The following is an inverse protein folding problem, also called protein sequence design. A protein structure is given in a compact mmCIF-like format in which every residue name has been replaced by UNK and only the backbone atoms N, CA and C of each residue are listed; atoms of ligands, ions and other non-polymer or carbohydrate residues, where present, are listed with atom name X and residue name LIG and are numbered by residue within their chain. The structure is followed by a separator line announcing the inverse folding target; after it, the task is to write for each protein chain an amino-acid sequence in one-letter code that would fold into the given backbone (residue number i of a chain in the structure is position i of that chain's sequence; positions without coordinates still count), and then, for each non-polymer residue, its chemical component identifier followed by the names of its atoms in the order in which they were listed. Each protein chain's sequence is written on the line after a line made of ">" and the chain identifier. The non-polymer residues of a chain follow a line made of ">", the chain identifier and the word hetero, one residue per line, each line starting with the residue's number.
data_IF_444736753593
#
_entry.id   IF_444736753593
#
_cell.length_a   1.000
_cell.length_b   1.000
_cell.length_c   1.000
_cell.angle_alpha   90.00
_cell.angle_beta   90.00
_cell.angle_gamma   90.00
#
_symmetry.space_group_name_H-M   'P 1'
#
loop_
_entity.id
_entity.type
_entity.pdbx_description
1 polymer ?
#
# COMPACT_ATOMS: atom_id res chain seq x y z
N UNK A 1 -15.04 -5.65 -36.31
CA UNK A 1 -13.45 -5.12 -35.40
C UNK A 1 -13.29 -6.71 -35.02
N UNK A 2 -12.93 -7.86 -35.06
CA UNK A 2 -12.51 -8.66 -34.63
C UNK A 2 -11.27 -8.65 -33.85
N UNK A 3 -11.45 -8.64 -32.35
CA UNK A 3 -10.36 -8.01 -31.15
C UNK A 3 -9.92 -9.87 -31.32
N UNK A 4 -8.61 -10.17 -32.05
CA UNK A 4 -8.01 -11.39 -31.74
C UNK A 4 -7.77 -11.00 -30.21
N UNK A 5 -8.35 -11.69 -29.32
CA UNK A 5 -7.72 -12.10 -27.89
C UNK A 5 -6.63 -12.80 -28.13
N UNK A 6 -5.53 -12.04 -27.63
CA UNK A 6 -4.31 -12.91 -27.34
C UNK A 6 -4.03 -13.89 -26.83
N UNK A 7 -4.10 -15.41 -27.16
CA UNK A 7 -4.50 -16.65 -26.57
C UNK A 7 -3.67 -16.01 -25.13
N UNK A 8 -4.08 -16.44 -24.26
CA UNK A 8 -3.13 -16.53 -22.95
C UNK A 8 -2.19 -17.87 -22.78
N UNK A 9 -1.28 -17.67 -22.85
CA UNK A 9 -0.37 -18.77 -22.65
C UNK A 9 -0.15 -19.56 -21.32
N UNK A 10 -0.12 -20.51 -20.36
CA UNK A 10 0.31 -20.89 -19.40
C UNK A 10 2.10 -20.51 -19.16
N UNK A 11 2.93 -20.10 -19.51
CA UNK A 11 3.98 -19.31 -19.57
C UNK A 11 3.47 -18.38 -19.37
N UNK A 12 2.85 -17.36 -19.88
CA UNK A 12 2.66 -15.64 -19.11
C UNK A 12 1.87 -15.83 -17.87
N UNK A 13 1.09 -16.87 -17.70
CA UNK A 13 0.27 -16.72 -16.46
C UNK A 13 1.30 -17.24 -15.13
N UNK A 14 2.61 -18.07 -15.26
CA UNK A 14 4.01 -18.27 -14.19
C UNK A 14 4.46 -16.86 -14.52
N UNK A 15 4.92 -16.78 -15.30
CA UNK A 15 5.62 -15.08 -15.47
C UNK A 15 4.83 -14.13 -14.70
N UNK A 16 3.56 -14.01 -14.47
CA UNK A 16 2.56 -12.40 -13.91
C UNK A 16 2.44 -13.36 -12.71
N UNK A 17 2.49 -14.40 -12.05
CA UNK A 17 2.31 -15.14 -11.01
C UNK A 17 3.82 -14.74 -9.99
N UNK A 18 4.54 -14.78 -10.69
CA UNK A 18 6.40 -15.06 -9.93
C UNK A 18 6.47 -13.45 -9.78
N UNK A 19 5.93 -12.49 -10.43
CA UNK A 19 6.17 -11.07 -10.31
C UNK A 19 5.08 -10.82 -9.51
N UNK A 20 3.90 -10.95 -9.56
CA UNK A 20 3.08 -11.08 -8.29
C UNK A 20 3.77 -11.20 -7.08
N UNK A 21 4.45 -12.49 -7.39
CA UNK A 21 4.53 -12.72 -5.77
C UNK A 21 6.15 -11.86 -5.48
N UNK A 22 6.84 -11.42 -6.00
CA UNK A 22 8.25 -10.71 -5.55
C UNK A 22 7.55 -9.32 -5.36
N UNK A 23 6.17 -8.79 -5.92
CA UNK A 23 6.01 -7.44 -5.59
C UNK A 23 5.19 -7.79 -3.94
N UNK A 24 4.86 -8.66 -3.69
CA UNK A 24 3.93 -8.60 -2.59
C UNK A 24 4.97 -8.92 -1.36
N UNK A 25 6.48 -9.94 -1.54
CA UNK A 25 7.30 -10.14 -0.75
C UNK A 25 8.35 -8.60 -0.54
N UNK A 26 8.37 -7.96 -1.78
CA UNK A 26 9.06 -6.37 -1.61
C UNK A 26 7.93 -5.69 -1.03
N UNK A 27 6.75 -5.79 -0.38
CA UNK A 27 5.96 -4.61 -0.04
C UNK A 27 6.44 -5.43 1.44
N UNK A 28 6.09 -6.33 1.60
CA UNK A 28 6.24 -6.96 2.97
C UNK A 28 7.79 -6.50 3.44
N UNK A 29 8.67 -6.84 3.10
CA UNK A 29 9.90 -6.72 3.63
C UNK A 29 10.22 -5.26 3.94
N UNK A 30 9.79 -4.52 2.50
CA UNK A 30 9.62 -2.47 3.27
C UNK A 30 9.19 -1.92 4.46
N UNK A 31 8.05 -2.92 4.71
CA UNK A 31 6.69 -2.71 5.86
C UNK A 31 7.54 -3.31 7.06
N UNK A 32 8.20 -4.59 6.54
CA UNK A 32 8.93 -4.99 8.06
C UNK A 32 10.23 -3.89 8.53
N UNK A 33 10.98 -3.58 7.63
CA UNK A 33 12.27 -2.99 7.77
C UNK A 33 11.54 -1.85 8.52
N UNK A 34 10.68 -0.75 7.78
CA UNK A 34 10.19 0.21 8.11
C UNK A 34 9.60 0.33 9.72
N UNK A 35 8.73 -0.51 9.92
CA UNK A 35 8.05 -0.31 11.37
C UNK A 35 8.92 -1.11 12.50
N UNK A 36 9.28 -2.45 12.28
CA UNK A 36 9.47 -3.59 13.53
C UNK A 36 11.15 -3.58 12.91
N UNK A 37 11.75 -3.53 11.93
CA UNK A 37 13.40 -3.16 12.19
C UNK A 37 14.33 -2.06 12.37
N UNK A 38 12.94 -0.61 12.18
CA UNK A 38 14.06 0.56 12.42
C UNK A 38 14.56 0.68 11.28
N UNK A 39 14.72 0.14 10.41
CA UNK A 39 15.45 0.70 9.05
C UNK A 39 15.06 1.51 8.28
N UNK A 40 16.09 2.84 8.15
CA UNK A 40 15.57 3.77 7.07
C UNK A 40 14.22 3.71 6.86
N UNK A 41 13.04 4.45 8.08
CA UNK A 41 11.72 4.49 7.56
C UNK A 41 11.03 5.39 6.85
N UNK A 42 11.63 6.53 6.27
CA UNK A 42 11.40 7.21 5.13
C UNK A 42 11.45 6.63 3.76
N UNK A 43 12.51 5.93 3.44
CA UNK A 43 13.09 5.27 2.23
C UNK A 43 11.87 4.16 1.85
N UNK A 44 11.76 3.22 3.03
CA UNK A 44 10.98 2.21 3.27
C UNK A 44 9.77 1.95 3.15
N UNK A 45 9.36 3.39 3.95
CA UNK A 45 7.38 3.60 3.59
C UNK A 45 7.29 4.29 2.29
N UNK A 46 8.23 4.85 2.18
CA UNK A 46 7.90 5.27 0.31
C UNK A 46 8.27 4.45 -0.85
N UNK A 47 8.96 3.62 -0.29
CA UNK A 47 8.95 2.05 -1.47
C UNK A 47 8.24 1.18 -1.41
N UNK A 48 7.79 0.99 0.30
CA UNK A 48 6.20 0.25 0.50
C UNK A 48 5.17 0.88 -0.43
N UNK A 49 4.66 2.15 -0.51
CA UNK A 49 3.93 2.90 -1.03
C UNK A 49 3.96 2.75 -2.45
N UNK A 50 5.09 2.96 -3.37
CA UNK A 50 5.12 2.90 -4.62
C UNK A 50 5.02 1.25 -5.36
N UNK A 51 5.25 0.51 -4.36
CA UNK A 51 5.27 -1.23 -4.21
C UNK A 51 3.81 -1.60 -4.31
N UNK A 52 2.99 -0.83 -3.57
CA UNK A 52 1.57 -1.27 -3.24
C UNK A 52 0.73 -0.83 -5.08
N UNK A 53 1.30 0.21 -5.57
CA UNK A 53 0.73 0.80 -6.69
C UNK A 53 0.87 -0.53 -7.58
N UNK A 54 2.01 -0.98 -8.22
CA UNK A 54 2.72 -1.99 -8.81
C UNK A 54 1.66 -3.78 -8.69
N UNK A 55 1.89 -3.58 -7.14
CA UNK A 55 0.96 -4.69 -6.98
C UNK A 55 -0.34 -4.89 -6.97
N UNK A 56 -1.23 -3.95 -7.01
CA UNK A 56 -2.39 -3.42 -7.56
C UNK A 56 -2.41 -4.19 -8.82
N UNK A 57 -1.93 -3.37 -9.68
CA UNK A 57 -1.74 -3.49 -10.97
C UNK A 57 -1.30 -4.96 -11.25
N UNK A 58 -0.36 -5.70 -11.15
CA UNK A 58 -0.01 -7.13 -11.06
C UNK A 58 -1.12 -8.08 -10.64
N UNK A 59 -1.86 -7.96 -9.62
CA UNK A 59 -2.40 -8.81 -9.18
C UNK A 59 -4.05 -8.68 -9.94
N UNK A 60 -4.59 -7.47 -10.65
CA UNK A 60 -5.42 -7.66 -11.06
C UNK A 60 -4.81 -7.71 -12.75
N UNK A 61 -3.78 -7.78 -13.53
CA UNK A 61 -3.55 -8.48 -14.59
C UNK A 61 -3.66 -10.07 -14.19
N UNK A 62 -3.06 -10.08 -13.36
CA UNK A 62 -2.94 -12.11 -12.98
C UNK A 62 -4.61 -12.24 -12.86
N UNK A 63 -5.71 -11.53 -12.38
CA UNK A 63 -7.13 -12.10 -12.54
C UNK A 63 -7.52 -12.29 -13.38
N UNK A 64 -7.30 -11.18 -14.41
CA UNK A 64 -8.09 -11.34 -16.08
C UNK A 64 -7.19 -12.43 -16.33
N UNK A 65 -5.58 -12.77 -16.35
CA UNK A 65 -5.57 -13.69 -17.03
C UNK A 65 -6.34 -14.97 -17.02
N UNK A 66 -6.11 -15.41 -15.45
CA UNK A 66 -7.22 -16.21 -14.96
C UNK A 66 -8.23 -16.75 -15.53
N UNK A 67 -9.08 -15.38 -15.66
CA UNK A 67 -10.48 -15.55 -16.19
C UNK A 67 -10.74 -15.92 -18.01
N UNK A 68 -9.23 -15.65 -18.72
CA UNK A 68 -9.08 -15.58 -19.93
C UNK A 68 -8.34 -16.78 -20.26
N UNK A 69 -7.82 -17.32 -19.73
CA UNK A 69 -6.85 -18.99 -19.96
C UNK A 69 -8.00 -20.05 -19.62
N UNK A 70 -8.50 -20.37 -21.39
CA UNK A 70 -8.25 -21.87 -21.62
C UNK A 70 -7.52 -22.86 -21.73
N UNK A 71 -8.29 -23.70 -20.58
CA UNK A 71 -7.51 -25.00 -20.00
C UNK A 71 -5.88 -24.97 -19.44
N UNK A 72 -5.73 -24.33 -18.39
CA UNK A 72 -4.56 -24.15 -17.44
C UNK A 72 -4.25 -25.19 -16.48
N UNK A 73 -3.35 -25.82 -16.76
CA UNK A 73 -2.59 -26.70 -15.66
C UNK A 73 -3.68 -26.60 -13.90
N UNK A 74 -4.23 -27.21 -13.59
CA UNK A 74 -4.37 -27.10 -11.99
C UNK A 74 -4.00 -26.60 -11.06
N UNK A 75 -2.28 -26.88 -10.81
CA UNK A 75 -1.30 -26.99 -10.29
C UNK A 75 -0.78 -25.32 -10.36
N UNK A 76 -0.95 -24.71 -11.72
CA UNK A 76 -1.05 -23.34 -12.19
C UNK A 76 -1.49 -22.50 -11.85
N UNK A 77 -3.24 -22.84 -11.94
CA UNK A 77 -4.00 -22.19 -11.74
C UNK A 77 -4.19 -21.70 -10.15
N UNK A 78 -3.99 -23.11 -9.13
CA UNK A 78 -3.95 -23.13 -7.69
C UNK A 78 -2.48 -22.19 -7.19
N UNK A 79 -1.52 -22.38 -7.49
CA UNK A 79 -0.48 -21.44 -7.26
C UNK A 79 -0.82 -19.81 -7.88
N UNK A 80 -1.17 -19.73 -8.79
CA UNK A 80 -1.69 -18.22 -8.91
C UNK A 80 -3.18 -17.81 -7.75
N UNK A 81 -3.59 -18.68 -7.56
CA UNK A 81 -4.83 -17.80 -6.57
C UNK A 81 -4.27 -17.81 -5.20
N UNK A 82 -3.12 -18.91 -4.90
CA UNK A 82 -2.77 -18.80 -3.28
C UNK A 82 -1.45 -17.39 -3.50
N UNK A 83 -0.99 -16.50 -4.44
CA UNK A 83 -0.59 -15.53 -4.87
C UNK A 83 -1.65 -14.22 -4.68
N UNK A 84 -2.40 -14.87 -5.25
CA UNK A 84 -3.30 -13.68 -5.41
C UNK A 84 -4.41 -13.60 -3.93
N UNK A 85 -4.16 -14.32 -3.31
CA UNK A 85 -4.96 -14.02 -1.68
C UNK A 85 -3.49 -13.90 -0.98
N UNK A 86 -2.42 -14.18 -1.07
CA UNK A 86 -1.65 -13.57 -0.24
C UNK A 86 -0.56 -11.87 -0.45
N UNK A 87 -1.22 -11.78 -1.59
CA UNK A 87 -0.94 -10.13 -2.37
C UNK A 87 -1.71 -9.46 -1.80
N UNK A 88 -3.67 -9.84 -1.71
CA UNK A 88 -4.54 -9.27 -1.01
C UNK A 88 -4.21 -8.55 0.47
N UNK A 89 -3.67 -9.75 1.08
CA UNK A 89 -3.50 -9.14 2.63
C UNK A 89 -2.48 -8.43 2.33
N UNK A 90 -1.65 -8.31 1.63
CA UNK A 90 -0.20 -7.03 1.15
C UNK A 90 -0.58 -5.92 0.78
N UNK A 91 -1.70 -5.87 -0.09
CA UNK A 91 -2.24 -4.52 -0.46
C UNK A 91 -3.54 -4.12 0.77
N UNK A 92 -4.24 -4.81 1.06
CA UNK A 92 -5.26 -4.16 2.37
C UNK A 92 -4.09 -3.33 3.06
N UNK A 93 -3.34 -4.25 3.77
CA UNK A 93 -2.09 -3.09 4.84
C UNK A 93 -1.35 -2.09 4.27
N UNK A 94 -1.21 -2.34 2.54
CA UNK A 94 -1.40 -0.82 2.00
C UNK A 94 -1.90 -0.26 2.29
N UNK A 95 -3.00 -0.23 1.35
CA UNK A 95 -4.42 0.82 1.58
C UNK A 95 -4.72 1.27 2.65
N UNK A 96 -4.79 0.51 3.88
CA UNK A 96 -4.89 1.26 5.04
C UNK A 96 -3.61 2.20 5.65
N UNK A 97 -2.76 1.93 5.54
CA UNK A 97 -1.34 2.92 5.59
C UNK A 97 -2.07 4.09 4.97
N UNK A 98 -1.88 3.92 3.62
CA UNK A 98 -2.53 5.25 3.17
C UNK A 98 -3.80 6.45 2.98
N UNK A 99 -4.62 5.09 3.53
CA UNK A 99 -5.84 5.91 4.01
C UNK A 99 -5.86 6.64 5.18
N UNK A 100 -4.75 6.43 6.10
CA UNK A 100 -4.57 6.92 7.41
C UNK A 100 -3.87 8.42 6.86
N UNK A 101 -2.97 8.24 6.61
CA UNK A 101 -1.83 9.26 5.51
C UNK A 101 -2.68 10.39 5.39
N UNK A 102 -3.77 9.56 4.52
CA UNK A 102 -4.46 10.78 3.53
C UNK A 102 -5.80 11.11 4.62
N UNK A 103 -5.96 10.74 5.63
CA UNK A 103 -7.29 11.43 6.62
C UNK A 103 -6.46 12.14 7.10
N UNK A 104 -5.21 11.87 7.73
CA UNK A 104 -4.51 13.11 8.71
C UNK A 104 -4.02 14.12 7.79
N UNK A 105 -3.57 14.22 6.65
CA UNK A 105 -3.22 15.11 5.74
C UNK A 105 -4.73 15.93 5.41
N UNK A 106 -5.85 15.36 5.40
CA UNK A 106 -7.20 16.26 5.14
C UNK A 106 -7.85 17.06 6.24
N UNK A 107 -7.44 16.05 7.30
CA UNK A 107 -8.32 17.38 8.58
C UNK A 107 -6.71 18.45 9.08
N UNK A 108 -5.38 18.46 8.82
CA UNK A 108 -4.34 18.82 9.36
C UNK A 108 -5.01 20.15 7.85
N UNK A 109 -5.27 19.89 6.77
CA UNK A 109 -5.64 21.17 6.07
C UNK A 109 -7.16 21.83 6.15
N UNK A 110 -7.80 21.06 6.79
CA UNK A 110 -9.25 21.69 7.18
C UNK A 110 -8.87 22.62 8.67
N UNK A 111 -8.16 22.20 9.27
CA UNK A 111 -7.83 23.03 10.60
C UNK A 111 -7.16 24.47 10.15
N UNK A 112 -6.33 23.89 8.95
CA UNK A 112 -5.18 25.39 8.60
C UNK A 112 -6.22 25.90 8.01
N UNK A 113 -6.66 26.00 6.82
CA UNK A 113 -8.14 26.84 6.72
C UNK A 113 -9.23 27.25 7.62
N UNK A 114 -9.65 26.68 8.73
CA UNK A 114 -10.63 27.35 9.34
C UNK A 114 -10.11 26.85 10.95
N UNK A 115 -9.22 27.49 11.65
CA UNK A 115 -8.72 26.80 13.19
C UNK A 115 -9.81 27.18 13.54
N UNK A 116 -9.87 26.05 14.42
CA UNK A 116 -11.03 25.72 15.55
C UNK A 116 -11.08 24.78 16.55
N UNK A 117 -11.94 24.91 17.70
CA UNK A 117 -11.05 23.65 19.02
C UNK A 117 -11.84 21.91 17.67
N UNK A 118 -13.02 22.23 17.34
CA UNK A 118 -13.96 21.12 16.51
C UNK A 118 -12.55 20.57 15.56
N UNK A 119 -11.98 21.38 14.65
CA UNK A 119 -11.16 20.88 13.86
C UNK A 119 -9.75 20.73 14.02
N UNK A 120 -9.14 21.69 15.19
CA UNK A 120 -7.89 20.77 16.11
C UNK A 120 -8.28 19.14 16.70
N UNK A 121 -9.70 19.18 17.54
CA UNK A 121 -9.83 17.91 17.72
C UNK A 121 -9.76 17.13 16.29
N UNK A 122 -10.18 16.88 15.39
CA UNK A 122 -10.22 15.72 14.27
C UNK A 122 -8.95 15.72 13.93
N UNK A 123 -8.05 16.58 14.20
CA UNK A 123 -6.56 16.40 14.08
C UNK A 123 -5.73 15.58 15.01
N UNK A 124 -5.81 15.72 15.93
CA UNK A 124 -6.16 14.82 17.53
C UNK A 124 -6.43 13.42 17.02
N UNK A 125 -7.93 13.15 16.63
CA UNK A 125 -8.01 12.17 15.93
C UNK A 125 -7.27 11.32 15.10
N UNK A 126 -6.93 11.92 14.11
CA UNK A 126 -6.22 11.50 12.87
C UNK A 126 -4.48 11.59 12.89
N UNK A 127 -4.20 11.75 14.41
CA UNK A 127 -2.87 11.69 14.99
C UNK A 127 -3.24 10.28 15.14
N UNK A 128 -4.06 10.04 16.33
CA UNK A 128 -4.03 8.77 17.30
C UNK A 128 -4.30 7.64 16.33
N UNK A 129 -4.95 8.07 14.76
CA UNK A 129 -5.07 6.90 13.90
C UNK A 129 -3.90 6.34 13.05
N UNK A 130 -2.71 7.73 13.47
CA UNK A 130 -1.57 7.31 12.81
C UNK A 130 -0.26 6.26 13.97
N UNK A 131 -0.83 6.17 15.10
CA UNK A 131 -0.55 5.07 16.03
C UNK A 131 -0.30 3.42 15.30
N UNK A 132 -0.17 3.81 13.95
CA UNK A 132 -0.03 2.10 13.57
C UNK A 132 0.95 1.93 12.78
N UNK A 133 1.67 0.44 12.91
CA UNK A 133 1.41 -1.07 13.13
C UNK A 133 1.20 -0.54 15.13
N UNK A 134 0.80 -1.21 15.45
CA UNK A 134 0.59 -1.16 17.07
C UNK A 134 1.74 -1.92 17.88
N UNK A 135 1.96 -2.84 16.76
CA UNK A 135 3.04 -4.11 17.19
C UNK A 135 4.44 -3.71 16.66
N UNK A 136 4.71 -2.29 15.72
CA UNK A 136 6.14 -2.21 15.41
C UNK A 136 6.40 -1.01 16.49
N UNK A 137 7.94 -1.33 16.24
CA UNK A 137 8.81 -0.06 16.83
C UNK A 137 8.63 1.18 16.38
N UNK A 138 7.99 1.43 15.64
CA UNK A 138 7.90 3.06 14.59
C UNK A 138 6.05 2.73 14.51
N UNK A 139 5.97 3.88 14.06
CA UNK A 139 4.63 3.97 13.50
C UNK A 139 4.63 4.74 12.49
N UNK A 140 2.89 5.21 11.54
CA UNK A 140 2.80 6.27 10.80
C UNK A 140 3.77 7.53 11.07
N UNK A 141 2.49 7.65 12.33
CA UNK A 141 3.11 9.06 13.10
C UNK A 141 4.90 9.33 13.13
N UNK A 142 5.51 8.71 13.69
CA UNK A 142 7.02 8.50 13.54
C UNK A 142 7.40 8.77 12.13
N UNK A 143 6.92 8.37 10.92
CA UNK A 143 7.26 8.94 9.75
C UNK A 143 6.52 10.29 9.57
N UNK A 144 5.79 10.41 9.69
CA UNK A 144 5.15 11.94 9.61
C UNK A 144 6.03 12.85 10.04
N UNK A 145 5.82 12.73 11.61
CA UNK A 145 7.31 13.70 11.95
C UNK A 145 8.19 13.51 11.22
N UNK A 146 9.24 12.08 10.69
CA UNK A 146 10.90 12.44 11.20
C UNK A 146 10.93 12.69 9.58
N UNK A 147 10.31 12.44 8.67
CA UNK A 147 10.69 11.99 6.67
C UNK A 147 10.40 12.97 5.87
N UNK A 148 9.66 14.34 6.41
CA UNK A 148 9.43 15.61 5.80
C UNK A 148 7.80 15.28 5.37
N UNK A 149 6.89 13.90 5.74
CA UNK A 149 5.27 14.37 5.57
C UNK A 149 4.86 15.23 5.85
N UNK A 150 5.21 15.88 6.94
CA UNK A 150 4.81 16.95 7.91
C UNK A 150 4.95 18.09 7.06
N UNK A 151 6.25 18.85 6.18
CA UNK A 151 6.05 19.53 5.45
C UNK A 151 5.32 19.33 4.25
N UNK A 152 4.92 18.43 3.76
CA UNK A 152 4.40 17.99 2.44
C UNK A 152 3.21 18.01 2.41
N UNK A 153 2.68 17.39 3.52
CA UNK A 153 0.99 17.58 4.15
C UNK A 153 0.62 18.74 5.07
N UNK A 154 1.66 19.56 5.94
CA UNK A 154 1.22 20.78 6.52
C UNK A 154 2.36 21.61 5.37
N UNK A 155 1.75 22.30 4.85
CA UNK A 155 2.19 23.45 4.36
C UNK A 155 2.36 24.45 5.39
N UNK A 156 3.77 24.62 6.07
CA UNK A 156 4.16 25.55 6.94
C UNK A 156 2.80 25.90 8.00
N UNK A 157 2.66 25.88 9.77
CA UNK A 157 1.85 26.51 10.67
C UNK A 157 1.09 25.92 10.99
N UNK A 158 1.08 24.38 11.64
CA UNK A 158 0.55 24.28 12.80
C UNK A 158 1.49 24.07 13.92
N UNK A 159 1.37 24.99 15.14
CA UNK A 159 1.91 24.52 16.03
C UNK A 159 1.02 24.10 16.95
N UNK A 160 1.49 22.85 17.14
CA UNK A 160 1.02 21.60 18.40
C UNK A 160 1.71 21.76 19.55
#
# INVERSE_FOLDING_TARGET
>A
MTVTVKKVTVGKVKVVTLHTKNLYRAFDNYFQKAFYLEKDLCANVGQALKTLKRLQASVEELKVLLENAKNLPEEVKKQAEEVISEAQKSIEKGLDMKKRLKEFEASSNVYKKNPSEENKERVRKAIENLKWPTEGNKTLWDYVHACNPWKKYLKKRIDF
#
